data_IF_300286739838
#
_entry.id   IF_300286739838
#
_cell.length_a   1.000
_cell.length_b   1.000
_cell.length_c   1.000
_cell.angle_alpha   90.00
_cell.angle_beta   90.00
_cell.angle_gamma   90.00
#
_symmetry.space_group_name_H-M   'P 1'
#
loop_
_entity.id
_entity.type
_entity.pdbx_description
1 polymer ?
#
# COMPACT_ATOMS: atom_id res chain seq x y z
N UNK A 1 -9.59 -17.06 6.32
CA UNK A 1 -8.75 -17.53 5.43
C UNK A 1 -9.66 -16.78 4.22
N UNK A 2 -10.16 -17.73 3.55
CA UNK A 2 -10.86 -17.10 2.03
C UNK A 2 -11.77 -15.98 2.20
N UNK A 3 -12.29 -15.24 3.60
CA UNK A 3 -12.68 -13.62 3.53
C UNK A 3 -11.70 -12.49 3.42
N UNK A 4 -10.31 -13.22 3.88
CA UNK A 4 -9.23 -12.41 3.45
C UNK A 4 -8.38 -12.67 1.96
N UNK A 5 -8.56 -13.56 1.43
CA UNK A 5 -8.38 -13.76 0.23
C UNK A 5 -9.13 -12.17 -0.74
N UNK A 6 -10.47 -12.07 -0.61
CA UNK A 6 -11.69 -11.52 -1.23
C UNK A 6 -11.58 -10.25 -0.60
N UNK A 7 -10.81 -9.81 0.93
CA UNK A 7 -10.82 -8.60 0.59
C UNK A 7 -9.22 -8.15 0.68
N UNK A 8 -8.61 -8.97 -0.09
CA UNK A 8 -7.88 -8.74 -0.90
C UNK A 8 -7.49 -8.27 -2.30
N UNK A 9 -8.51 -8.37 -2.90
CA UNK A 9 -9.06 -8.03 -4.12
C UNK A 9 -8.56 -9.71 -4.94
N UNK A 10 -8.11 -10.69 -4.50
CA UNK A 10 -8.05 -11.59 -5.02
C UNK A 10 -9.44 -12.88 -5.05
N UNK A 11 -10.97 -12.74 -4.81
CA UNK A 11 -11.48 -13.43 -5.10
C UNK A 11 -11.71 -13.57 -6.64
N UNK A 12 -11.32 -13.30 -7.34
CA UNK A 12 -11.38 -13.36 -9.01
C UNK A 12 -10.68 -14.64 -9.12
N UNK A 13 -9.46 -15.35 -8.82
CA UNK A 13 -8.42 -16.22 -8.83
C UNK A 13 -9.10 -17.89 -8.67
N UNK A 14 -8.81 -18.27 -9.15
CA UNK A 14 -9.30 -20.11 -8.83
C UNK A 14 -8.26 -20.49 -7.89
N UNK A 15 -8.81 -21.11 -7.34
CA UNK A 15 -7.78 -21.85 -6.34
C UNK A 15 -6.95 -22.77 -6.47
N UNK A 16 -7.44 -23.36 -7.82
CA UNK A 16 -6.24 -24.18 -8.24
C UNK A 16 -5.32 -23.40 -9.71
N UNK A 17 -5.13 -22.26 -9.57
CA UNK A 17 -4.43 -21.43 -10.08
C UNK A 17 -2.53 -21.71 -9.79
N UNK A 18 -1.70 -21.72 -10.55
CA UNK A 18 -0.35 -21.85 -10.15
C UNK A 18 0.05 -20.68 -9.69
N UNK A 19 0.83 -20.26 -8.70
CA UNK A 19 1.09 -19.32 -8.07
C UNK A 19 2.25 -18.66 -9.42
N UNK A 20 3.07 -19.18 -10.15
CA UNK A 20 3.68 -18.49 -11.19
C UNK A 20 3.39 -17.57 -12.06
N UNK A 21 1.99 -17.69 -12.34
CA UNK A 21 1.11 -17.16 -13.19
C UNK A 21 -0.05 -15.88 -12.46
N UNK A 22 0.71 -15.93 -11.33
CA UNK A 22 -0.03 -14.87 -10.66
C UNK A 22 0.85 -13.08 -10.85
N UNK A 23 0.35 -11.96 -10.86
CA UNK A 23 0.60 -10.51 -11.62
C UNK A 23 1.66 -10.67 -9.80
N UNK A 24 2.63 -9.31 -10.13
CA UNK A 24 3.45 -9.05 -8.72
C UNK A 24 2.74 -8.86 -8.05
N UNK A 25 1.84 -8.06 -8.13
CA UNK A 25 0.79 -7.27 -6.91
C UNK A 25 -0.02 -8.57 -6.18
N UNK A 26 -0.58 -9.65 -7.06
CA UNK A 26 -1.38 -10.41 -6.61
C UNK A 26 -0.80 -11.26 -5.83
N UNK A 27 0.54 -11.68 -6.28
CA UNK A 27 1.73 -12.60 -5.67
C UNK A 27 2.15 -11.90 -4.18
N UNK A 28 2.37 -10.39 -4.16
CA UNK A 28 2.43 -9.91 -2.76
C UNK A 28 1.22 -10.11 -1.85
N UNK A 29 0.13 -9.44 -2.98
CA UNK A 29 -0.97 -9.73 -1.40
C UNK A 29 -1.08 -10.94 -0.84
N UNK A 30 -1.12 -12.35 -1.67
CA UNK A 30 -0.80 -13.72 -1.42
C UNK A 30 -0.01 -14.33 -0.38
N UNK A 31 1.15 -13.11 -0.05
CA UNK A 31 2.52 -13.64 1.01
C UNK A 31 1.96 -12.57 2.08
N UNK A 32 0.91 -11.80 2.24
CA UNK A 32 0.09 -11.34 3.25
C UNK A 32 -0.99 -12.08 3.84
N UNK A 33 -1.64 -13.33 3.01
CA UNK A 33 -2.26 -13.57 4.18
C UNK A 33 -1.17 -15.31 5.24
N UNK A 34 -0.29 -15.52 4.13
CA UNK A 34 0.77 -16.14 4.75
C UNK A 34 0.86 -15.69 6.01
N UNK A 35 0.96 -14.60 6.64
CA UNK A 35 1.79 -13.68 7.18
C UNK A 35 0.89 -13.16 8.68
N UNK A 36 -0.58 -13.16 8.16
CA UNK A 36 -1.96 -12.88 9.12
C UNK A 36 -1.61 -14.52 9.88
N UNK A 37 -1.37 -15.25 9.94
CA UNK A 37 -1.25 -16.65 10.91
C UNK A 37 -0.38 -16.34 11.94
N UNK A 38 0.55 -15.52 12.02
CA UNK A 38 1.39 -15.32 12.95
C UNK A 38 1.74 -13.84 13.71
N UNK A 39 2.11 -13.88 14.75
CA UNK A 39 2.35 -12.75 15.83
C UNK A 39 2.49 -11.56 14.90
N UNK A 40 2.32 -10.12 14.92
CA UNK A 40 2.71 -9.36 14.18
C UNK A 40 3.35 -8.05 14.79
N UNK A 41 3.45 -7.88 15.63
CA UNK A 41 3.68 -6.91 16.61
C UNK A 41 5.28 -7.30 16.31
N UNK A 42 5.98 -5.79 16.08
CA UNK A 42 7.40 -6.03 15.83
C UNK A 42 8.22 -6.24 13.93
N UNK A 43 7.22 -7.05 13.20
CA UNK A 43 7.18 -7.22 12.05
C UNK A 43 7.30 -5.74 10.93
N UNK A 44 8.04 -5.92 10.27
CA UNK A 44 7.70 -4.64 9.64
C UNK A 44 7.62 -5.75 7.89
N UNK A 45 6.27 -4.96 6.95
CA UNK A 45 6.15 -5.44 5.81
C UNK A 45 6.34 -4.03 4.67
N UNK A 46 7.19 -4.12 3.31
CA UNK A 46 7.25 -3.18 2.42
C UNK A 46 6.62 -3.74 1.10
N UNK A 47 5.25 -2.95 1.08
CA UNK A 47 4.26 -3.12 -0.32
C UNK A 47 5.02 -2.31 -1.08
N UNK A 48 5.61 -2.52 -2.38
CA UNK A 48 5.51 -1.60 -4.04
C UNK A 48 4.15 -1.67 -5.12
N UNK A 49 3.56 -0.56 -4.91
CA UNK A 49 2.50 -0.40 -5.68
C UNK A 49 1.51 -1.41 -5.54
N UNK A 50 1.13 -1.35 -4.36
CA UNK A 50 -0.10 -2.59 -3.66
C UNK A 50 -1.30 -2.57 -4.72
N UNK A 51 -1.71 -1.23 -4.17
CA UNK A 51 -2.96 -0.72 -5.13
C UNK A 51 -3.13 -0.83 -6.46
N UNK A 52 -2.22 -1.10 -7.31
CA UNK A 52 -2.12 -0.96 -8.85
C UNK A 52 -2.85 -2.07 -9.05
N UNK A 53 -3.71 -1.74 -10.10
CA UNK A 53 -4.49 -2.67 -10.61
C UNK A 53 -5.84 -2.90 -10.11
N UNK A 54 -6.06 -2.38 -8.75
CA UNK A 54 -7.32 -2.91 -7.93
C UNK A 54 -8.47 -2.16 -8.13
N UNK A 55 -9.81 -2.52 -8.43
CA UNK A 55 -10.85 -1.74 -8.68
C UNK A 55 -10.71 -0.77 -7.07
N UNK A 56 -11.37 0.51 -6.96
CA UNK A 56 -11.52 1.33 -5.98
C UNK A 56 -11.98 0.39 -4.26
N UNK A 57 -13.04 -0.34 -4.79
CA UNK A 57 -13.33 -0.92 -3.59
C UNK A 57 -12.32 -2.09 -2.80
N UNK A 58 -11.62 -2.62 -3.99
CA UNK A 58 -10.93 -3.43 -3.50
C UNK A 58 -9.58 -2.70 -2.97
N UNK A 59 -9.14 -1.95 -3.68
CA UNK A 59 -7.73 -1.33 -2.99
C UNK A 59 -8.13 -0.21 -1.87
N UNK A 60 -9.70 0.45 -1.46
CA UNK A 60 -9.64 0.07 0.18
C UNK A 60 -9.90 -0.52 0.95
N UNK A 61 -10.50 -1.88 0.75
CA UNK A 61 -10.10 -2.87 1.57
C UNK A 61 -8.66 -3.07 1.77
N UNK A 62 -8.31 -3.06 1.12
CA UNK A 62 -6.71 -3.45 0.93
C UNK A 62 -6.05 -2.64 1.97
N UNK A 63 -6.52 -1.45 2.09
CA UNK A 63 -6.17 -0.18 2.95
C UNK A 63 -6.41 -0.60 4.54
N UNK A 64 -7.84 -0.72 4.31
CA UNK A 64 -8.24 -1.95 5.82
C UNK A 64 -7.42 -2.22 6.50
N UNK A 65 -7.26 -3.61 5.66
CA UNK A 65 -6.37 -4.73 6.30
C UNK A 65 -5.15 -4.23 6.76
N UNK A 66 -4.57 -3.45 6.10
CA UNK A 66 -2.68 -2.63 6.46
C UNK A 66 -3.23 -1.74 7.72
N UNK A 67 -4.77 -1.42 8.04
CA UNK A 67 -4.60 -0.80 9.30
C UNK A 67 -4.85 -1.85 10.30
N UNK A 68 -5.52 -2.64 9.97
CA UNK A 68 -5.67 -3.94 11.17
C UNK A 68 -4.56 -4.42 11.52
N UNK A 69 -3.23 -4.47 10.36
CA UNK A 69 -2.02 -5.28 10.68
C UNK A 69 -1.58 -4.43 11.85
N UNK A 70 -1.05 -2.71 11.13
CA UNK A 70 -0.16 -2.12 11.91
C UNK A 70 -0.51 -1.75 12.92
N UNK A 71 -2.15 -1.77 13.04
CA UNK A 71 -2.90 -1.62 14.64
C UNK A 71 -2.51 -3.33 15.41
N UNK A 72 -1.70 -4.16 14.79
CA UNK A 72 -1.44 -5.08 16.01
C UNK A 72 -0.20 -5.19 16.20
N UNK A 73 0.82 -3.91 16.05
CA UNK A 73 1.84 -3.66 16.21
C UNK A 73 3.12 -4.62 15.26
N UNK A 74 2.53 -4.15 14.30
CA UNK A 74 3.33 -3.93 12.61
C UNK A 74 3.77 -2.92 11.71
N UNK A 75 4.71 -2.80 11.66
CA UNK A 75 4.80 -1.33 10.76
C UNK A 75 4.85 -1.98 9.00
N UNK A 76 3.84 -1.05 8.20
CA UNK A 76 3.66 -0.98 6.87
C UNK A 76 4.46 -0.04 6.08
N UNK A 77 5.20 -0.11 5.57
CA UNK A 77 5.77 0.76 4.21
C UNK A 77 4.99 0.35 3.09
N UNK A 78 4.66 1.51 2.59
CA UNK A 78 3.79 1.48 1.42
C UNK A 78 4.92 2.47 0.03
N UNK A 79 5.53 1.77 -0.84
CA UNK A 79 5.42 2.42 -2.19
C UNK A 79 4.18 2.89 -2.83
N UNK A 80 3.74 4.17 -2.76
CA UNK A 80 2.50 4.12 -3.04
C UNK A 80 2.73 6.08 -4.11
N UNK A 81 1.70 6.08 -5.61
CA UNK A 81 1.61 7.48 -5.82
C UNK A 81 -0.08 7.90 -6.20
N UNK A 82 -0.83 7.37 -5.52
CA UNK A 82 -2.07 7.12 -5.69
C UNK A 82 -3.17 7.86 -4.41
N UNK A 83 -3.68 9.05 -4.65
CA UNK A 83 -4.14 9.57 -3.31
C UNK A 83 -4.93 8.62 -2.11
N UNK A 84 -5.04 7.43 -2.73
CA UNK A 84 -6.20 6.82 -2.23
C UNK A 84 -5.11 5.63 -1.07
N UNK A 85 -3.60 5.79 -2.06
CA UNK A 85 -2.56 4.91 -1.05
C UNK A 85 -2.14 6.24 0.54
N UNK A 86 -2.52 7.17 0.28
CA UNK A 86 -2.59 7.97 1.18
C UNK A 86 -3.43 8.22 2.20
N UNK A 87 -4.40 7.39 2.38
CA UNK A 87 -5.82 7.76 2.96
C UNK A 87 -5.65 7.33 4.44
N UNK A 88 -4.89 6.39 4.62
CA UNK A 88 -5.00 5.32 5.74
C UNK A 88 -3.59 5.29 6.45
N UNK A 89 -2.42 6.06 6.02
CA UNK A 89 -1.29 6.48 6.72
C UNK A 89 -0.32 7.20 7.86
N UNK A 90 -0.16 6.53 8.98
CA UNK A 90 0.57 7.67 9.78
C UNK A 90 1.48 8.51 9.97
N UNK A 91 2.12 8.21 8.45
CA UNK A 91 3.55 9.36 8.22
C UNK A 91 3.87 8.86 6.52
N UNK A 92 4.14 10.10 5.94
CA UNK A 92 4.63 10.16 5.07
C UNK A 92 5.86 10.65 4.68
N UNK A 93 6.78 10.16 3.20
CA UNK A 93 8.28 10.20 3.07
C UNK A 93 8.21 10.56 1.67
N UNK A 94 8.05 11.54 1.05
CA UNK A 94 8.30 12.20 -0.35
C UNK A 94 9.73 12.18 -0.75
N UNK A 95 9.85 11.36 -2.18
CA UNK A 95 11.49 11.42 -2.62
C UNK A 95 11.32 11.75 -3.84
N UNK A 96 12.22 12.80 -4.52
CA UNK A 96 12.70 13.58 -5.77
C UNK A 96 13.46 13.96 -5.79
N UNK A 97 13.26 15.36 -6.40
CA UNK A 97 12.31 15.37 -7.56
C UNK A 97 12.25 15.04 -9.12
N UNK A 98 13.01 14.51 -9.25
CA UNK A 98 12.97 13.15 -10.29
C UNK A 98 13.21 11.68 -10.22
N UNK A 99 14.11 11.31 -11.28
CA UNK A 99 14.22 9.67 -11.39
C UNK A 99 15.63 9.54 -11.37
N UNK A 100 16.34 8.66 -11.03
CA UNK A 100 17.65 8.07 -11.02
C UNK A 100 18.85 9.70 -10.45
N UNK A 101 19.88 9.70 -11.30
CA UNK A 101 21.10 10.70 -10.59
C UNK A 101 20.25 11.87 -10.34
N UNK A 102 19.29 12.22 -10.33
CA UNK A 102 18.53 13.62 -10.10
C UNK A 102 17.53 13.80 -9.17
N UNK A 103 17.18 12.12 -8.50
CA UNK A 103 16.01 12.04 -7.30
C UNK A 103 17.04 11.41 -6.17
N UNK A 104 16.08 10.79 -5.99
CA UNK A 104 16.55 10.56 -4.16
C UNK A 104 16.76 11.35 -2.93
N UNK A 105 16.30 12.63 -3.33
CA UNK A 105 16.41 13.73 -2.10
C UNK A 105 15.26 13.58 -1.27
N UNK A 106 14.95 13.76 -0.20
CA UNK A 106 14.10 13.75 0.66
C UNK A 106 13.17 15.52 0.39
N UNK A 107 11.95 14.64 0.03
CA UNK A 107 11.23 16.91 -0.26
C UNK A 107 10.38 16.90 1.10
N UNK A 108 9.92 15.68 1.69
CA UNK A 108 8.84 15.85 2.99
C UNK A 108 9.41 14.80 3.52
N UNK A 109 8.73 14.72 4.90
CA UNK A 109 9.04 13.68 6.21
C UNK A 109 8.72 14.11 7.02
N UNK A 110 7.25 14.06 7.24
CA UNK A 110 6.33 13.93 8.64
C UNK A 110 4.96 13.13 8.44
N UNK A 111 4.52 13.65 9.26
CA UNK A 111 3.01 13.03 9.73
C UNK A 111 1.84 13.66 8.69
N UNK A 112 1.11 12.51 7.94
CA UNK A 112 -0.26 12.74 7.55
C UNK A 112 -0.59 13.81 7.45
N UNK A 113 -1.09 14.69 8.64
CA UNK A 113 -1.97 15.88 8.81
C UNK A 113 -0.98 16.94 8.62
N UNK A 114 0.14 17.18 8.72
CA UNK A 114 1.50 18.12 8.44
C UNK A 114 1.30 17.68 6.72
N UNK A 115 1.42 16.67 6.07
CA UNK A 115 1.39 16.38 4.77
C UNK A 115 0.30 17.61 3.68
N UNK A 116 -0.65 16.77 4.50
CA UNK A 116 -2.24 17.33 3.85
C UNK A 116 -2.45 18.48 4.08
N UNK A 117 -1.68 19.69 4.60
CA UNK A 117 -1.51 21.16 4.82
C UNK A 117 -0.37 21.72 3.99
N UNK A 118 0.26 21.06 3.69
CA UNK A 118 1.11 20.91 2.88
C UNK A 118 1.53 21.74 1.26
N UNK A 119 1.92 22.36 0.46
CA UNK A 119 2.47 22.71 -0.66
C UNK A 119 2.74 21.69 -1.49
N UNK A 120 2.80 20.28 -0.70
CA UNK A 120 3.25 19.17 -1.64
C UNK A 120 1.93 18.44 -1.86
N UNK A 121 0.61 18.49 -0.76
CA UNK A 121 -0.67 17.66 -1.15
C UNK A 121 -1.39 18.06 -2.42
N UNK A 122 -1.01 19.64 -2.83
CA UNK A 122 -2.19 20.01 -3.73
C UNK A 122 -1.46 19.95 -5.23
N UNK A 123 0.19 19.59 -5.37
CA UNK A 123 0.68 18.90 -6.00
C UNK A 123 0.49 17.15 -6.41
N UNK A 124 0.09 16.65 -5.08
CA UNK A 124 -0.29 15.30 -5.37
C UNK A 124 -1.81 15.12 -5.62
N UNK A 125 -2.93 16.10 -5.35
CA UNK A 125 -3.96 15.64 -5.80
C UNK A 125 -4.16 16.37 -7.37
N UNK A 126 -3.48 17.28 -7.75
CA UNK A 126 -3.39 17.70 -8.95
C UNK A 126 -2.72 16.11 -9.86
N UNK A 127 -2.03 15.76 -9.85
CA UNK A 127 -1.59 14.65 -10.13
C UNK A 127 -2.75 13.38 -10.33
N UNK A 128 -2.95 13.22 -9.01
CA UNK A 128 -4.17 12.09 -8.98
C UNK A 128 -5.85 12.24 -9.19
N UNK A 129 -6.03 13.53 -10.30
CA UNK A 129 -7.01 13.67 -10.70
C UNK A 129 -7.41 13.14 -12.42
N UNK A 130 -6.83 12.84 -12.77
CA UNK A 130 -6.55 12.03 -14.10
C UNK A 130 -7.06 10.76 -13.81
#
# INVERSE_FOLDING_TARGET
VLECIVSLGLGHLSLSRTTDTLSGGESQRLKLIKALNKKMKGRTFIFDEPLKGLGRADAVSLMRLFRKISDQGATIILVEHSVLGLSGVDYVLELGPGKGKHGGKILFAGDIVTFRNSSHWEKYQAKGAV
#
